data_IF_013169765884
#
_entry.id   IF_013169765884
#
_cell.length_a   1.000
_cell.length_b   1.000
_cell.length_c   1.000
_cell.angle_alpha   90.00
_cell.angle_beta   90.00
_cell.angle_gamma   90.00
#
_symmetry.space_group_name_H-M   'P 1'
#
loop_
_entity.id
_entity.type
_entity.pdbx_description
1 polymer ?
#
# COMPACT_ATOMS: atom_id res chain seq x y z
N UNK A 1 -7.24 -0.07 1.71
CA UNK A 1 -6.28 0.37 2.54
C UNK A 1 -5.48 1.86 2.31
N UNK A 2 -5.66 3.04 3.19
CA UNK A 2 -5.31 3.98 2.73
C UNK A 2 -4.84 4.98 4.37
N UNK A 3 -3.47 4.45 4.33
CA UNK A 3 -3.31 5.12 6.09
C UNK A 3 -3.26 6.80 5.47
N UNK A 4 -3.66 7.82 6.77
CA UNK A 4 -3.89 9.14 6.61
C UNK A 4 -2.84 10.04 6.19
N UNK A 5 -1.76 9.78 6.18
CA UNK A 5 -0.35 10.53 5.58
C UNK A 5 0.15 10.05 4.65
N UNK A 6 -0.69 9.13 4.05
CA UNK A 6 0.01 8.75 2.27
C UNK A 6 -0.77 10.07 1.76
N UNK A 7 -0.30 10.41 0.57
CA UNK A 7 -0.23 11.12 -0.55
C UNK A 7 -0.94 10.75 -1.76
N UNK A 8 -2.12 10.79 -2.12
CA UNK A 8 -3.07 9.82 -3.44
C UNK A 8 -2.81 10.98 -4.48
N UNK A 9 -2.80 11.03 -5.65
CA UNK A 9 -3.21 11.11 -6.71
C UNK A 9 -4.62 11.31 -7.18
N UNK A 10 -5.54 11.96 -7.71
CA UNK A 10 -6.88 11.34 -8.12
C UNK A 10 -6.76 10.13 -9.22
N UNK A 11 -5.88 10.46 -9.99
CA UNK A 11 -6.08 9.05 -10.68
C UNK A 11 -6.14 8.00 -10.07
N UNK A 12 -5.36 7.56 -9.30
CA UNK A 12 -5.43 6.15 -8.64
C UNK A 12 -6.74 5.88 -8.78
N UNK A 13 -7.23 6.80 -7.99
CA UNK A 13 -8.88 6.27 -7.52
C UNK A 13 -9.44 5.64 -8.65
N UNK A 14 -9.66 6.04 -10.11
CA UNK A 14 -10.17 5.88 -10.99
C UNK A 14 -9.12 4.31 -11.71
N UNK A 15 -8.13 4.24 -11.65
CA UNK A 15 -7.42 3.07 -11.77
C UNK A 15 -8.17 1.91 -10.90
N UNK A 16 -8.21 2.19 -9.88
CA UNK A 16 -8.43 1.18 -8.95
C UNK A 16 -9.98 0.74 -8.98
N UNK A 17 -11.03 1.68 -9.20
CA UNK A 17 -12.65 1.62 -9.41
C UNK A 17 -12.91 0.06 -10.30
N UNK A 18 -12.05 -0.19 -11.08
CA UNK A 18 -12.65 -1.07 -12.00
C UNK A 18 -12.20 -2.67 -11.32
N UNK A 19 -11.19 -2.69 -10.47
CA UNK A 19 -10.88 -4.22 -9.71
C UNK A 19 -11.61 -4.97 -9.83
N UNK A 20 -11.18 -6.32 -10.56
CA UNK A 20 -12.10 -7.72 -10.56
C UNK A 20 -11.95 -8.13 -9.82
N UNK A 21 -10.51 -8.37 -9.39
CA UNK A 21 -9.91 -9.66 -8.06
C UNK A 21 -8.89 -8.42 -7.42
N UNK A 22 -7.87 -8.45 -7.48
CA UNK A 22 -6.98 -7.43 -7.18
C UNK A 22 -5.95 -6.97 -7.77
N UNK A 23 -5.79 -5.31 -8.06
CA UNK A 23 -5.24 -4.58 -8.51
C UNK A 23 -3.92 -4.46 -7.96
N UNK A 24 -2.95 -3.88 -8.20
CA UNK A 24 -1.60 -3.42 -7.89
C UNK A 24 -0.92 -2.75 -8.70
N UNK A 25 -0.10 -1.88 -8.11
CA UNK A 25 0.51 -0.27 -8.97
C UNK A 25 1.77 0.18 -8.24
N UNK A 26 2.80 1.21 -8.77
CA UNK A 26 3.66 1.59 -8.02
C UNK A 26 3.48 2.38 -6.60
N UNK A 27 4.33 2.42 -5.93
CA UNK A 27 4.15 3.08 -4.46
C UNK A 27 5.64 3.64 -4.44
N UNK A 28 5.98 5.12 -4.23
CA UNK A 28 7.10 6.07 -3.87
C UNK A 28 7.34 5.88 -2.03
N UNK A 29 8.40 5.89 -2.07
CA UNK A 29 9.17 6.02 -0.48
C UNK A 29 8.98 5.08 0.17
N UNK A 30 8.89 4.43 -0.17
CA UNK A 30 8.76 2.43 0.78
C UNK A 30 10.35 1.67 0.30
N UNK A 31 10.29 0.77 1.19
CA UNK A 31 11.21 -0.04 1.18
C UNK A 31 12.90 1.02 1.11
N UNK A 32 12.95 1.80 1.47
CA UNK A 32 14.25 2.75 1.57
C UNK A 32 14.39 3.15 -0.38
N UNK A 33 13.33 3.35 -0.46
CA UNK A 33 13.63 3.38 -2.22
C UNK A 33 13.38 4.55 -2.88
N UNK A 34 13.64 4.85 -4.06
CA UNK A 34 12.73 5.95 -4.84
C UNK A 34 11.10 5.27 -4.80
N UNK A 35 11.06 4.66 -5.54
CA UNK A 35 9.67 3.72 -5.26
C UNK A 35 10.01 2.54 -5.30
N UNK A 36 8.89 1.18 -5.03
CA UNK A 36 8.97 -0.16 -5.52
C UNK A 36 7.84 -0.17 -6.45
N UNK A 37 7.77 -1.23 -7.17
CA UNK A 37 6.93 -1.64 -8.44
C UNK A 37 7.06 -3.12 -8.76
N UNK A 38 5.40 -3.25 -8.91
CA UNK A 38 5.56 -4.85 -9.45
C UNK A 38 5.89 -5.15 -10.76
N UNK A 39 6.99 -5.80 -10.59
CA UNK A 39 7.69 -6.48 -12.12
C UNK A 39 6.48 -7.25 -13.11
N UNK A 40 6.05 -6.45 -13.97
CA UNK A 40 5.40 -6.84 -15.36
C UNK A 40 5.90 -7.59 -16.38
N UNK A 41 5.63 -8.06 -17.26
CA UNK A 41 6.09 -8.95 -18.75
C UNK A 41 5.01 -8.40 -19.80
N UNK A 42 5.52 -8.56 -20.45
CA UNK A 42 5.20 -8.07 -22.04
C UNK A 42 3.72 -8.48 -21.91
N UNK A 43 3.47 -9.53 -21.59
CA UNK A 43 1.72 -10.01 -21.73
C UNK A 43 0.62 -9.39 -20.75
N UNK A 44 1.27 -8.19 -19.81
CA UNK A 44 0.75 -7.39 -19.27
C UNK A 44 0.34 -8.50 -18.25
N UNK A 45 1.43 -9.10 -17.68
CA UNK A 45 1.10 -9.96 -15.77
C UNK A 45 2.34 -9.68 -14.97
N UNK A 46 1.59 -9.70 -13.98
CA UNK A 46 3.05 -9.24 -12.58
C UNK A 46 3.73 -11.42 -12.30
N UNK A 47 5.07 -10.77 -12.80
CA UNK A 47 6.10 -11.83 -12.73
C UNK A 47 7.20 -11.94 -11.81
N UNK A 48 6.50 -11.02 -10.39
CA UNK A 48 7.89 -10.90 -9.73
C UNK A 48 7.45 -8.78 -9.30
N UNK A 49 8.43 -8.88 -8.22
CA UNK A 49 8.64 -7.44 -7.30
C UNK A 49 10.02 -6.43 -7.62
N UNK A 50 9.94 -5.29 -7.84
CA UNK A 50 11.15 -4.44 -8.40
C UNK A 50 11.25 -3.70 -6.93
N UNK A 51 11.72 -4.17 -5.46
CA UNK A 51 12.08 -4.54 -4.14
C UNK A 51 13.69 -4.67 -4.00
N UNK A 52 14.43 -4.13 -2.54
CA UNK A 52 15.58 -4.86 -2.40
C UNK A 52 14.51 -5.56 -1.30
N UNK A 53 14.02 -4.99 -0.25
CA UNK A 53 14.02 -5.65 0.63
C UNK A 53 13.22 -6.89 0.27
N UNK A 54 13.75 -8.09 0.67
CA UNK A 54 12.99 -9.58 0.67
C UNK A 54 12.23 -9.56 -0.95
N UNK A 55 12.85 -9.49 -1.51
CA UNK A 55 12.12 -9.54 -3.07
C UNK A 55 10.94 -10.61 -3.44
N UNK A 56 11.82 -11.57 -2.78
CA UNK A 56 11.23 -13.13 -3.20
C UNK A 56 9.75 -13.39 -2.05
N UNK A 57 9.53 -12.24 -1.15
CA UNK A 57 8.00 -12.52 -0.70
C UNK A 57 7.15 -12.69 -1.72
N UNK A 58 6.08 -13.25 -1.00
CA UNK A 58 5.03 -13.56 -1.76
C UNK A 58 3.89 -12.82 -2.24
N UNK A 59 3.86 -11.31 -1.48
CA UNK A 59 3.45 -10.20 -2.41
C UNK A 59 4.40 -8.87 -1.34
N UNK A 60 5.62 -8.80 -2.63
CA UNK A 60 6.38 -7.61 -2.34
C UNK A 60 5.72 -6.06 -2.47
N UNK A 61 5.23 -5.67 -1.98
CA UNK A 61 4.33 -4.41 -2.03
C UNK A 61 3.98 -4.07 -0.74
N UNK A 62 3.93 -2.75 -0.66
CA UNK A 62 3.23 -2.09 0.23
C UNK A 62 1.80 -1.79 0.29
N UNK A 63 1.19 -1.50 1.74
CA UNK A 63 -0.55 -1.51 1.85
C UNK A 63 -1.05 -0.57 1.07
N UNK A 64 -0.32 0.63 0.87
CA UNK A 64 -1.09 1.28 -0.50
C UNK A 64 -1.08 1.01 -1.96
N UNK A 65 -0.34 0.25 -1.88
CA UNK A 65 0.29 -0.43 -3.63
C UNK A 65 -0.93 -1.51 -4.56
N UNK A 66 -2.25 -1.30 -3.60
CA UNK A 66 -2.95 -2.29 -3.93
C UNK A 66 -4.66 -1.90 -3.74
N UNK A 67 -5.43 -2.61 -4.41
CA UNK A 67 -7.04 -2.54 -4.13
C UNK A 67 -7.56 -4.39 -4.48
N UNK A 68 -8.44 -4.72 -3.55
CA UNK A 68 -9.39 -5.67 -3.53
C UNK A 68 -10.50 -5.68 -3.78
N UNK A 69 -11.33 -6.24 -5.06
CA UNK A 69 -12.94 -6.02 -5.41
C UNK A 69 -13.00 -6.67 -3.60
N UNK A 70 -14.37 -5.87 -3.32
CA UNK A 70 -15.48 -6.39 -2.64
C UNK A 70 -15.97 -8.01 -2.81
N UNK A 71 -16.18 -8.13 -3.56
CA UNK A 71 -16.67 -9.64 -4.06
C UNK A 71 -16.07 -10.26 -3.61
N UNK A 72 -14.26 -10.44 -3.82
CA UNK A 72 -13.73 -11.09 -3.68
C UNK A 72 -13.31 -11.33 -2.09
N UNK A 73 -13.65 -10.36 -1.49
CA UNK A 73 -13.55 -10.36 0.05
C UNK A 73 -14.28 -11.13 0.70
N UNK A 74 -15.70 -10.47 0.11
CA UNK A 74 -17.20 -11.44 0.34
C UNK A 74 -17.17 -13.07 0.46
N UNK A 75 -16.28 -13.98 -0.43
CA UNK A 75 -16.21 -14.73 -1.28
C UNK A 75 -15.08 -15.49 -0.05
N UNK A 76 -13.91 -14.76 0.02
CA UNK A 76 -13.47 -15.18 1.05
C UNK A 76 -13.24 -14.94 2.79
N UNK A 77 -14.15 -15.04 3.43
CA UNK A 77 -14.66 -14.46 4.75
C UNK A 77 -13.75 -14.50 5.90
N UNK A 78 -12.90 -15.63 5.31
CA UNK A 78 -11.82 -16.09 6.74
C UNK A 78 -10.66 -15.32 6.32
N UNK A 79 -10.07 -14.52 4.71
CA UNK A 79 -9.23 -13.79 4.70
C UNK A 79 -8.65 -12.66 5.65
N UNK A 80 -7.67 -12.45 6.52
CA UNK A 80 -7.55 -11.65 7.04
C UNK A 80 -5.96 -11.16 7.52
N UNK A 81 -5.73 -9.73 8.00
CA UNK A 81 -4.29 -9.62 8.02
C UNK A 81 -4.14 -9.84 9.51
N UNK A 82 -2.88 -10.51 9.54
CA UNK A 82 -2.31 -11.72 10.85
C UNK A 82 -1.94 -10.58 11.64
N UNK A 83 -1.91 -10.57 12.66
CA UNK A 83 -1.53 -10.07 14.00
C UNK A 83 -0.39 -10.42 14.74
N UNK A 84 0.13 -11.61 14.77
CA UNK A 84 0.71 -12.19 15.64
C UNK A 84 1.90 -13.12 14.60
N UNK A 85 2.86 -13.51 14.80
CA UNK A 85 3.43 -14.55 13.90
C UNK A 85 3.96 -14.06 12.29
N UNK A 86 4.03 -12.65 12.51
CA UNK A 86 3.86 -11.98 10.85
C UNK A 86 5.69 -11.40 10.92
N UNK A 87 6.20 -11.59 10.35
CA UNK A 87 7.39 -10.63 9.78
C UNK A 87 7.58 -9.57 9.95
N UNK A 88 8.35 -8.47 9.99
CA UNK A 88 7.93 -7.64 9.42
C UNK A 88 8.50 -6.82 7.81
N UNK A 89 6.86 -6.30 7.49
CA UNK A 89 7.74 -6.57 6.03
C UNK A 89 6.58 -7.72 5.00
N UNK A 90 5.75 -8.46 5.56
CA UNK A 90 4.36 -9.70 5.32
C UNK A 90 3.64 -9.32 5.85
N UNK A 91 3.09 -8.62 6.34
CA UNK A 91 1.48 -8.29 6.92
C UNK A 91 0.89 -8.20 5.62
N UNK A 92 1.19 -7.38 4.44
CA UNK A 92 0.36 -7.81 3.14
C UNK A 92 0.60 -8.83 2.53
N UNK A 93 1.56 -9.88 2.57
CA UNK A 93 1.15 -10.86 2.39
C UNK A 93 0.37 -11.92 2.99
N UNK A 94 0.56 -11.65 4.26
CA UNK A 94 -0.86 -12.53 4.98
C UNK A 94 -2.33 -12.27 4.66
N UNK A 95 -2.22 -11.20 4.29
CA UNK A 95 -3.88 -10.85 3.79
C UNK A 95 -3.79 -11.44 2.02
N UNK A 96 -2.89 -11.02 1.17
CA UNK A 96 -2.89 -11.08 -0.24
C UNK A 96 -2.84 -12.47 -0.91
N UNK A 97 -2.61 -13.60 0.44
CA UNK A 97 -2.16 -15.08 -0.08
C UNK A 97 -3.34 -16.00 -0.28
N UNK A 98 -4.24 -15.34 0.59
CA UNK A 98 -5.86 -15.71 1.24
C UNK A 98 -6.67 -15.21 0.18
N UNK A 99 -6.29 -14.76 -0.90
CA UNK A 99 -7.16 -13.63 -2.12
C UNK A 99 -7.36 -14.52 -3.46
N UNK A 100 -5.53 -14.09 -3.53
CA UNK A 100 -5.35 -13.95 -4.81
C UNK A 100 -4.00 -15.12 -5.24
N UNK A 101 -3.52 -15.25 -6.40
CA UNK A 101 -2.01 -16.01 -6.44
C UNK A 101 -1.74 -15.14 -7.48
N UNK A 102 -0.54 -14.88 -7.55
CA UNK A 102 0.36 -13.64 -8.85
C UNK A 102 -0.19 -13.85 -10.11
N UNK A 103 -0.64 -14.73 -10.96
CA UNK A 103 -1.36 -14.56 -12.12
C UNK A 103 -2.83 -13.58 -11.95
N UNK A 104 -3.38 -13.78 -11.21
CA UNK A 104 -4.53 -13.30 -10.91
C UNK A 104 -4.46 -11.89 -10.27
N UNK A 105 -2.84 -11.30 -10.55
CA UNK A 105 -3.17 -9.59 -10.42
C UNK A 105 -3.49 -8.93 -11.50
N UNK A 106 -4.13 -7.66 -10.96
CA UNK A 106 -4.50 -6.76 -12.37
C UNK A 106 -3.54 -5.56 -12.47
N UNK A 107 -2.02 -4.91 -13.33
CA UNK A 107 -1.20 -4.16 -13.25
C UNK A 107 -2.18 -3.14 -13.45
N UNK A 108 -1.92 -1.69 -12.86
CA UNK A 108 -2.58 -0.48 -13.04
C UNK A 108 -1.42 0.32 -13.10
N UNK A 109 -1.73 1.53 -13.22
CA UNK A 109 -0.53 2.85 -13.71
C UNK A 109 0.02 2.67 -14.71
N UNK A 110 -0.54 2.39 -16.05
CA UNK A 110 0.59 2.18 -17.59
C UNK A 110 1.03 1.10 -17.19
N UNK A 111 1.13 -0.08 -16.42
CA UNK A 111 1.42 -1.33 -16.28
C UNK A 111 2.49 -1.13 -15.49
N UNK A 112 2.25 -0.15 -14.63
CA UNK A 112 3.14 -0.94 -13.24
C UNK A 112 4.45 0.84 -13.49
N UNK A 113 4.36 1.18 -14.74
CA UNK A 113 5.21 2.46 -15.08
C UNK A 113 5.17 3.95 -14.51
N UNK A 114 3.83 4.06 -13.90
CA UNK A 114 3.78 5.34 -13.14
C UNK A 114 3.33 5.27 -11.74
N UNK A 115 4.05 6.42 -10.96
CA UNK A 115 3.60 6.41 -9.58
C UNK A 115 2.49 7.42 -9.59
N UNK A 116 1.46 6.82 -8.62
CA UNK A 116 0.46 7.54 -8.56
C UNK A 116 0.26 7.18 -6.82
N UNK A 117 0.81 7.18 -6.53
CA UNK A 117 0.79 6.83 -4.57
C UNK A 117 2.03 7.16 -4.12
N UNK A 118 2.43 7.95 -2.84
CA UNK A 118 3.27 8.48 -2.12
C UNK A 118 3.56 7.54 -0.60
N UNK A 119 3.96 6.87 -0.22
CA UNK A 119 3.99 6.72 1.39
C UNK A 119 4.91 8.21 1.89
N UNK A 120 4.05 9.06 2.41
CA UNK A 120 5.03 10.53 2.65
C UNK A 120 4.96 9.89 4.39
N UNK A 121 5.54 10.73 5.46
CA UNK A 121 5.35 10.68 6.33
C UNK A 121 5.46 12.23 6.93
N UNK A 122 4.81 12.62 7.92
CA UNK A 122 4.60 13.87 8.63
C UNK A 122 5.71 13.90 9.82
N UNK A 123 6.60 14.92 9.58
CA UNK A 123 7.67 15.52 10.72
C UNK A 123 6.88 15.27 11.91
N UNK A 124 7.20 14.99 13.24
CA UNK A 124 6.78 15.35 14.73
C UNK A 124 6.77 16.87 14.62
N UNK A 125 5.34 17.84 14.97
CA UNK A 125 6.04 19.18 15.20
C UNK A 125 6.55 19.23 16.64
N UNK A 126 7.15 20.35 16.10
CA UNK A 126 7.99 21.35 17.64
C UNK A 126 7.02 22.12 18.87
N UNK A 127 6.37 21.43 19.58
CA UNK A 127 5.85 21.96 20.43
C UNK A 127 6.78 23.03 21.56
N UNK A 128 7.75 22.64 21.67
CA UNK A 128 8.34 23.44 22.43
C UNK A 128 8.41 24.52 23.75
N UNK A 129 7.19 25.45 22.90
CA UNK A 129 7.05 26.61 23.50
C UNK A 129 5.29 26.82 24.15
N UNK A 130 5.01 25.22 24.01
CA UNK A 130 3.65 24.77 24.78
C UNK A 130 4.36 24.87 26.64
N UNK A 131 5.29 24.69 26.95
CA UNK A 131 6.05 24.61 28.02
C UNK A 131 5.15 23.31 28.93
N UNK A 132 5.27 23.48 29.82
CA UNK A 132 5.10 22.75 31.12
C UNK A 132 3.39 22.80 31.28
N UNK A 133 3.05 24.05 31.59
CA UNK A 133 1.70 24.52 31.43
C UNK A 133 0.48 24.91 30.64
N UNK A 134 0.63 24.22 29.46
CA UNK A 134 0.52 24.97 28.50
C UNK A 134 0.28 26.25 28.02
N UNK A 135 0.44 26.43 26.60
CA UNK A 135 0.67 28.32 26.40
C UNK A 135 -0.57 28.77 25.47
N UNK A 136 -1.32 27.61 24.56
CA UNK A 136 -2.46 27.59 23.44
C UNK A 136 -3.48 27.25 24.43
N UNK A 137 -5.12 27.95 24.15
CA UNK A 137 -6.07 27.85 24.33
C UNK A 137 -6.14 26.19 24.22
N UNK A 138 -6.69 25.19 25.09
CA UNK A 138 -6.60 24.03 24.75
C UNK A 138 -8.33 23.53 24.57
N UNK A 139 -9.00 24.83 24.22
CA UNK A 139 -10.38 24.42 23.65
C UNK A 139 -10.30 24.16 22.21
N UNK A 140 -9.52 25.12 21.38
CA UNK A 140 -9.04 25.30 19.68
C UNK A 140 -8.68 24.09 19.47
N UNK A 141 -9.15 23.27 18.29
CA UNK A 141 -8.80 22.35 17.82
C UNK A 141 -7.79 22.44 16.36
N UNK A 142 -6.72 21.43 16.37
CA UNK A 142 -5.83 21.74 15.33
C UNK A 142 -5.49 20.54 14.21
#
# INVERSE_FOLDING_TARGET
FADDDNTYSLELFEEMRYTRRVSVWPVAFVGGLRYESPKVSPAGKVVGWKTVFDPNRPFAIDMAGFAISIKLILEKPQASFKLEGVKGGYQETSLLKDLVTMDGLEPKAANCTKVLVWHTRTERPALVNEGKRGFTDPRAEV
#
